data_IF_776539581953
#
_entry.id   IF_776539581953
#
_cell.length_a   1.000
_cell.length_b   1.000
_cell.length_c   1.000
_cell.angle_alpha   90.00
_cell.angle_beta   90.00
_cell.angle_gamma   90.00
#
_symmetry.space_group_name_H-M   'P 1'
#
loop_
_entity.id
_entity.type
_entity.pdbx_description
1 polymer ?
#
# COMPACT_ATOMS: atom_id res chain seq x y z
N UNK A 1 12.76 3.25 4.33
CA UNK A 1 12.14 3.63 5.88
C UNK A 1 12.28 2.67 6.53
N UNK A 2 11.90 2.97 7.71
CA UNK A 2 11.69 1.71 8.96
C UNK A 2 10.82 1.18 8.99
N UNK A 3 9.31 1.22 7.83
CA UNK A 3 7.94 0.51 8.05
C UNK A 3 7.73 -0.37 6.53
N UNK A 4 7.03 -0.96 6.61
CA UNK A 4 6.11 -2.15 6.12
C UNK A 4 5.75 -1.49 5.03
N UNK A 5 5.79 -2.19 3.42
CA UNK A 5 4.90 -1.10 2.83
C UNK A 5 3.79 -2.14 2.00
N UNK A 6 2.74 -1.66 1.42
CA UNK A 6 1.13 -1.60 1.13
C UNK A 6 1.34 -0.96 -0.53
N UNK A 7 1.28 -1.71 -1.43
CA UNK A 7 0.73 -0.82 -2.55
C UNK A 7 -0.77 -1.61 -3.11
N UNK A 8 -1.81 -0.38 -3.40
CA UNK A 8 -3.35 -0.58 -3.35
C UNK A 8 -3.37 -0.65 -4.72
N UNK A 9 -3.78 -1.58 -5.66
CA UNK A 9 -4.13 -1.76 -7.28
C UNK A 9 -5.80 -1.77 -7.07
N UNK A 10 -5.85 -1.34 -8.04
CA UNK A 10 -7.42 -1.23 -8.54
C UNK A 10 -7.47 -1.03 -9.82
N UNK A 11 -8.46 -1.83 -10.69
CA UNK A 11 -9.05 -2.41 -11.67
C UNK A 11 -9.93 -2.88 -12.08
N UNK A 12 -10.15 -3.40 -13.59
CA UNK A 12 -11.78 -3.82 -13.22
C UNK A 12 -12.00 -5.11 -12.46
N UNK A 13 -11.21 -6.00 -12.18
CA UNK A 13 -11.34 -7.04 -11.55
C UNK A 13 -11.59 -6.51 -10.03
N UNK A 14 -11.38 -5.15 -9.57
CA UNK A 14 -11.48 -4.88 -8.22
C UNK A 14 -10.19 -4.64 -7.49
N UNK A 15 -10.21 -4.85 -6.45
CA UNK A 15 -8.90 -3.97 -4.96
C UNK A 15 -7.84 -5.34 -4.61
N UNK A 16 -6.77 -4.93 -5.44
CA UNK A 16 -5.78 -5.57 -4.65
C UNK A 16 -4.68 -4.92 -3.56
N UNK A 17 -4.57 -5.50 -2.56
CA UNK A 17 -3.67 -5.32 -1.92
C UNK A 17 -2.55 -6.25 -1.64
N UNK A 18 -1.32 -5.49 -1.76
CA UNK A 18 -0.05 -6.36 -2.15
C UNK A 18 1.20 -5.85 -0.86
N UNK A 19 1.64 -6.66 -0.19
CA UNK A 19 2.24 -6.01 0.71
C UNK A 19 3.80 -7.30 0.44
N UNK A 20 5.16 -7.08 0.16
CA UNK A 20 5.92 -8.06 0.53
C UNK A 20 6.43 -9.05 1.49
N UNK A 21 6.95 -10.19 1.58
CA UNK A 21 6.67 -11.13 1.99
C UNK A 21 7.48 -11.17 3.34
N UNK A 22 7.68 -11.29 4.43
CA UNK A 22 8.18 -10.99 5.58
C UNK A 22 9.58 -12.31 5.58
N UNK A 23 10.43 -12.45 4.48
CA UNK A 23 11.20 -14.08 4.87
C UNK A 23 12.53 -13.87 4.45
N UNK A 24 12.99 -12.85 3.94
CA UNK A 24 14.15 -12.18 4.00
C UNK A 24 15.19 -10.91 4.52
N UNK A 25 14.39 -9.84 3.80
CA UNK A 25 15.21 -8.27 4.42
C UNK A 25 13.70 -7.84 5.43
N UNK A 26 12.40 -8.12 5.04
CA UNK A 26 11.86 -7.00 6.03
C UNK A 26 11.07 -7.76 7.25
N UNK A 27 11.05 -6.48 8.05
CA UNK A 27 11.14 -6.88 9.64
C UNK A 27 9.56 -7.15 9.71
N UNK A 28 9.38 -8.25 10.18
CA UNK A 28 7.85 -8.37 10.71
C UNK A 28 7.56 -7.68 11.34
N UNK A 29 6.53 -6.66 11.19
CA UNK A 29 5.90 -5.89 12.01
C UNK A 29 4.31 -6.24 12.54
N UNK A 30 4.05 -6.10 13.49
CA UNK A 30 3.01 -6.05 14.75
C UNK A 30 2.06 -5.18 14.04
N UNK A 31 2.09 -3.90 13.85
CA UNK A 31 1.31 -3.19 12.65
C UNK A 31 0.79 -3.52 11.63
N UNK A 32 1.97 -3.94 10.91
CA UNK A 32 1.30 -4.70 9.76
C UNK A 32 0.46 -6.01 9.32
N UNK A 33 0.64 -6.97 10.45
CA UNK A 33 -0.07 -8.08 10.82
C UNK A 33 -1.32 -7.81 11.28
N UNK A 34 -1.67 -6.76 11.92
CA UNK A 34 -3.08 -6.19 12.08
C UNK A 34 -3.65 -5.48 11.13
N UNK A 35 -2.63 -4.66 10.13
CA UNK A 35 -3.36 -3.82 9.10
C UNK A 35 -3.87 -5.53 8.19
N UNK A 36 -3.00 -6.85 7.81
CA UNK A 36 -3.58 -7.77 7.04
C UNK A 36 -4.62 -8.25 7.06
N UNK A 37 -4.85 -8.54 8.80
CA UNK A 37 -6.03 -8.94 9.28
C UNK A 37 -7.39 -8.15 9.31
N UNK A 38 -7.24 -6.84 9.01
CA UNK A 38 -8.41 -5.93 8.89
C UNK A 38 -8.45 -5.70 7.17
N UNK A 39 -7.76 -5.83 6.50
CA UNK A 39 -7.88 -6.05 5.28
C UNK A 39 -8.30 -7.39 4.59
N UNK A 40 -8.03 -8.60 5.15
CA UNK A 40 -8.56 -9.77 4.93
C UNK A 40 -10.21 -9.90 5.58
N UNK A 41 -10.52 -9.37 6.14
CA UNK A 41 -12.08 -9.20 7.45
C UNK A 41 -12.83 -8.74 6.05
N UNK A 42 -11.72 -7.77 5.19
CA UNK A 42 -13.12 -7.03 4.33
C UNK A 42 -13.39 -8.12 3.12
N UNK A 43 -14.27 -9.09 2.85
CA UNK A 43 -14.44 -9.78 1.54
C UNK A 43 -14.51 -9.23 0.31
N UNK A 44 -14.18 -8.01 0.11
CA UNK A 44 -13.77 -7.63 -1.17
C UNK A 44 -12.87 -6.85 -1.81
N UNK A 45 -11.90 -7.08 -0.77
CA UNK A 45 -10.12 -6.81 -0.84
C UNK A 45 -9.48 -8.11 -1.62
N UNK A 46 -8.86 -8.73 -2.70
CA UNK A 46 -7.64 -9.18 -3.12
C UNK A 46 -6.54 -9.14 -1.70
N UNK A 47 -5.83 -10.08 -0.99
CA UNK A 47 -4.77 -9.54 0.01
C UNK A 47 -3.93 -10.69 -0.48
N UNK A 48 -2.60 -9.38 -0.78
CA UNK A 48 -1.28 -10.75 -1.60
C UNK A 48 -0.11 -10.20 -0.86
N UNK A 49 0.31 -11.56 -0.56
CA UNK A 49 1.55 -11.52 0.46
C UNK A 49 2.56 -11.75 -0.77
N UNK A 50 3.50 -10.93 -1.82
CA UNK A 50 4.31 -11.01 -2.74
C UNK A 50 5.01 -9.47 -3.08
N UNK A 51 6.16 -9.71 -3.46
CA UNK A 51 7.32 -8.97 -3.96
C UNK A 51 6.43 -8.40 -4.86
N UNK A 52 6.64 -7.10 -5.25
CA UNK A 52 6.35 -5.56 -6.33
C UNK A 52 7.77 -5.13 -6.48
N UNK A 53 7.72 -5.36 -7.99
CA UNK A 53 8.76 -4.79 -8.81
C UNK A 53 8.82 -3.38 -9.15
N UNK A 54 9.54 -2.58 -9.25
CA UNK A 54 9.19 -1.12 -9.67
C UNK A 54 8.81 -1.13 -10.78
N UNK A 55 9.38 -2.31 -12.56
CA UNK A 55 8.73 -2.44 -13.91
C UNK A 55 7.10 -2.36 -13.22
N UNK A 56 6.74 -3.36 -12.68
CA UNK A 56 5.12 -4.08 -11.98
C UNK A 56 4.73 -1.99 -11.95
N UNK A 57 5.56 -2.01 -10.69
CA UNK A 57 4.76 -0.51 -10.44
C UNK A 57 4.40 0.48 -11.45
N UNK A 58 5.26 0.48 -12.59
CA UNK A 58 5.24 1.74 -13.56
C UNK A 58 4.27 1.20 -14.88
N UNK A 59 4.40 0.27 -14.68
CA UNK A 59 3.05 -0.55 -15.97
C UNK A 59 1.71 0.10 -15.05
N UNK A 60 1.69 -0.57 -13.94
CA UNK A 60 0.15 -0.03 -13.38
C UNK A 60 -0.36 1.04 -13.38
N UNK A 61 1.09 2.02 -12.81
CA UNK A 61 1.21 3.64 -12.69
C UNK A 61 0.56 3.84 -14.11
N UNK A 62 1.21 3.54 -15.04
CA UNK A 62 0.80 4.10 -16.65
C UNK A 62 -0.93 3.23 -16.72
N UNK A 63 -1.25 2.53 -16.33
CA UNK A 63 -2.18 1.66 -16.63
C UNK A 63 -3.27 2.74 -15.50
N UNK A 64 -2.72 3.55 -14.62
CA UNK A 64 -4.01 4.45 -13.61
C UNK A 64 -4.42 3.66 -12.83
N UNK A 65 -3.92 2.34 -12.35
CA UNK A 65 -4.48 1.11 -11.42
C UNK A 65 -3.61 1.55 -10.08
N UNK A 66 -2.51 2.22 -10.21
CA UNK A 66 -2.29 2.27 -8.74
C UNK A 66 -3.24 3.64 -8.39
N UNK A 67 -4.27 2.95 -7.20
CA UNK A 67 -4.83 3.70 -6.19
C UNK A 67 -4.05 4.14 -4.60
N UNK A 68 -3.52 3.60 -3.93
CA UNK A 68 -2.73 4.24 -3.01
C UNK A 68 -1.27 3.68 -2.63
N UNK A 69 -0.91 4.09 -2.03
CA UNK A 69 0.51 3.38 -1.47
C UNK A 69 0.77 3.97 -0.05
N UNK A 70 1.13 3.51 0.78
CA UNK A 70 1.27 3.45 2.28
C UNK A 70 2.43 2.60 3.23
N UNK A 71 3.44 3.19 4.33
CA UNK A 71 3.89 2.63 4.96
C UNK A 71 3.20 2.08 6.76
N UNK A 72 3.41 0.58 7.08
CA UNK A 72 3.21 0.73 8.00
C UNK A 72 3.86 0.71 9.37
N UNK A 73 4.23 1.44 10.44
CA UNK A 73 5.02 0.91 11.50
C UNK A 73 4.15 1.45 13.04
N UNK A 74 5.16 0.90 13.80
CA UNK A 74 4.77 1.16 15.37
C UNK A 74 4.70 2.80 15.57
N UNK A 75 5.32 3.82 15.20
CA UNK A 75 5.59 5.19 15.06
C UNK A 75 4.68 6.10 14.09
N UNK A 76 3.81 5.50 12.90
CA UNK A 76 2.95 5.73 12.56
C UNK A 76 2.16 4.64 11.52
N UNK A 77 1.34 4.45 12.44
CA UNK A 77 0.66 3.63 12.16
C UNK A 77 0.26 3.25 10.76
N UNK A 78 -0.45 4.45 9.55
CA UNK A 78 0.07 4.24 8.35
C UNK A 78 0.11 5.58 7.70
N UNK A 79 1.16 5.41 7.22
CA UNK A 79 2.10 6.40 6.19
C UNK A 79 1.72 6.70 4.95
N UNK A 80 0.56 7.26 4.38
CA UNK A 80 0.68 7.49 2.84
C UNK A 80 1.82 8.38 2.10
N UNK A 81 1.90 7.81 0.68
CA UNK A 81 2.93 7.69 -0.01
C UNK A 81 2.41 9.04 -1.30
N UNK A 82 2.73 9.86 -1.39
CA UNK A 82 2.14 11.05 -2.53
C UNK A 82 2.60 10.61 -4.08
N UNK A 83 3.93 10.40 -3.62
CA UNK A 83 4.84 9.73 -4.93
C UNK A 83 5.94 9.35 -4.89
N UNK A 84 6.36 8.62 -5.78
CA UNK A 84 7.89 7.23 -5.87
C UNK A 84 8.54 8.13 -6.97
N UNK A 85 9.69 8.53 -6.89
CA UNK A 85 10.53 8.77 -7.55
C UNK A 85 11.60 7.46 -8.21
N UNK A 86 11.99 7.08 -9.13
CA UNK A 86 12.61 6.29 -9.19
C UNK A 86 13.04 6.37 -11.20
N UNK A 87 14.35 6.76 -11.33
CA UNK A 87 15.02 6.35 -12.24
C UNK A 87 14.85 7.73 -13.04
N UNK A 88 14.62 9.30 -12.96
CA UNK A 88 14.02 10.44 -13.04
C UNK A 88 12.74 10.53 -13.44
N UNK A 89 11.98 9.46 -13.17
CA UNK A 89 10.36 8.97 -12.99
C UNK A 89 9.82 9.21 -11.87
N UNK A 90 8.76 10.29 -11.66
CA UNK A 90 7.90 10.41 -10.71
C UNK A 90 6.43 9.41 -11.24
N UNK A 91 6.45 8.33 -10.01
CA UNK A 91 5.20 7.90 -10.58
C UNK A 91 4.19 8.75 -9.06
N UNK A 92 3.22 9.67 -9.46
CA UNK A 92 2.11 9.70 -8.64
C UNK A 92 1.35 9.11 -8.37
N UNK A 93 1.01 9.13 -6.95
CA UNK A 93 -0.26 8.32 -6.04
C UNK A 93 -1.17 9.04 -5.67
N UNK A 94 -2.27 8.91 -6.15
CA UNK A 94 -3.53 9.33 -6.24
C UNK A 94 -4.09 9.37 -4.17
N UNK A 95 -3.80 10.88 -4.11
CA UNK A 95 -4.40 11.01 -2.54
C UNK A 95 -5.27 12.55 -2.66
N UNK A 96 -6.02 12.59 -1.42
CA UNK A 96 -6.76 13.45 -0.96
C UNK A 96 -6.48 14.65 -0.44
N UNK A 97 -6.09 15.80 -1.00
CA UNK A 97 -5.55 16.93 -1.00
C UNK A 97 -5.53 17.74 0.64
N UNK A 98 -6.54 17.54 1.07
CA UNK A 98 -7.23 17.67 1.95
C UNK A 98 -6.98 16.71 3.78
N UNK A 99 -6.37 15.64 3.29
CA UNK A 99 -6.76 14.78 3.55
C UNK A 99 -4.93 14.27 4.26
N UNK A 100 -4.26 14.26 2.78
CA UNK A 100 -3.34 13.79 2.56
C UNK A 100 -3.07 12.28 2.55
N UNK A 101 -4.51 11.91 2.45
CA UNK A 101 -4.79 10.04 2.28
C UNK A 101 -5.55 9.25 1.41
N UNK A 102 -5.32 8.58 1.17
CA UNK A 102 -6.81 7.69 0.57
C UNK A 102 -7.45 6.85 1.57
N UNK A 103 -8.74 6.34 0.76
CA UNK A 103 -9.91 5.82 1.61
C UNK A 103 -9.54 4.58 2.65
N UNK A 104 -8.08 3.85 2.02
CA UNK A 104 -7.76 2.50 2.41
C UNK A 104 -7.09 3.37 3.65
N UNK A 105 -5.97 4.10 3.90
CA UNK A 105 -5.15 4.66 4.60
C UNK A 105 -6.34 5.06 5.72
N UNK A 106 -7.51 5.67 5.69
CA UNK A 106 -8.78 6.47 6.51
C UNK A 106 -9.19 5.23 7.24
N UNK A 107 -9.76 3.95 6.10
CA UNK A 107 -10.12 2.87 6.43
C UNK A 107 -9.50 2.04 7.92
N UNK A 108 -8.03 1.62 7.64
CA UNK A 108 -6.87 1.49 8.74
C UNK A 108 -7.10 1.97 10.01
N UNK A 109 -7.00 3.55 9.44
CA UNK A 109 -6.76 4.74 11.15
C UNK A 109 -8.23 4.70 11.68
N UNK A 110 -9.26 4.32 10.88
CA UNK A 110 -10.49 4.33 11.89
C UNK A 110 -10.66 2.80 12.60
N UNK A 111 -9.77 1.69 12.35
CA UNK A 111 -10.18 0.35 12.67
C UNK A 111 -9.10 -0.13 13.96
N UNK A 112 -8.06 0.59 14.00
CA UNK A 112 -6.33 0.46 15.07
C UNK A 112 -6.72 1.31 15.73
#
# INVERSE_FOLDING_TARGET
>A
GSMNVFFVFEDDDGIEVVTPPTKDIILPGITRDSVLKILRDNGNIRVSERDVTMEELLERHRRREVAEIFGTGTAAIVCPVKSVTYEDVEIDVPVDEAIGAGPMCRKILDEV
#
